data_IF_118072044874
#
_entry.id   IF_118072044874
#
_cell.length_a   1.000
_cell.length_b   1.000
_cell.length_c   1.000
_cell.angle_alpha   90.00
_cell.angle_beta   90.00
_cell.angle_gamma   90.00
#
_symmetry.space_group_name_H-M   'P 1'
#
loop_
_entity.id
_entity.type
_entity.pdbx_description
1 polymer ?
#
# COMPACT_ATOMS: atom_id res chain seq x y z
N UNK A 1 10.24 5.43 -28.33
CA UNK A 1 8.83 4.86 -28.33
C UNK A 1 8.21 6.36 -27.96
N UNK A 2 6.88 6.43 -28.70
CA UNK A 2 6.03 7.56 -28.56
C UNK A 2 6.02 7.82 -26.45
N UNK A 3 4.59 8.56 -26.51
CA UNK A 3 3.93 8.70 -24.86
C UNK A 3 2.95 7.83 -24.89
N UNK A 4 2.37 7.46 -25.85
CA UNK A 4 1.13 6.55 -25.96
C UNK A 4 1.83 5.06 -25.93
N UNK A 5 3.02 4.27 -26.21
CA UNK A 5 3.47 3.05 -26.20
C UNK A 5 3.71 3.21 -24.69
N UNK A 6 4.45 3.96 -24.10
CA UNK A 6 4.47 3.69 -22.45
C UNK A 6 3.01 3.20 -21.65
N UNK A 7 2.49 4.63 -22.58
CA UNK A 7 0.81 4.08 -21.45
C UNK A 7 0.18 2.99 -21.76
N UNK A 8 0.37 2.41 -23.15
CA UNK A 8 0.31 1.01 -23.33
C UNK A 8 0.77 -0.02 -22.59
N UNK A 9 2.27 -0.01 -22.59
CA UNK A 9 3.05 -0.69 -21.78
C UNK A 9 2.44 -0.60 -20.22
N UNK A 10 2.39 0.37 -19.72
CA UNK A 10 1.61 0.28 -18.49
C UNK A 10 0.75 -0.11 -18.04
N UNK A 11 -0.44 0.37 -18.90
CA UNK A 11 -1.83 -0.78 -19.06
C UNK A 11 -1.45 -2.07 -18.79
N UNK A 12 -0.84 -2.62 -20.20
CA UNK A 12 -0.40 -4.49 -20.03
C UNK A 12 0.11 -4.98 -18.91
N UNK A 13 0.84 -4.01 -17.96
CA UNK A 13 1.52 -4.88 -17.01
C UNK A 13 0.33 -4.62 -15.93
N UNK A 14 -0.12 -3.90 -15.74
CA UNK A 14 -0.87 -3.60 -14.50
C UNK A 14 -2.17 -4.48 -14.71
N UNK A 15 -2.81 -4.68 -16.25
CA UNK A 15 -3.36 -5.78 -16.18
C UNK A 15 -2.99 -7.39 -16.08
N UNK A 16 -1.90 -7.36 -15.75
CA UNK A 16 -1.28 -9.00 -15.87
C UNK A 16 -1.68 -9.04 -14.05
N UNK A 17 -1.71 -8.42 -13.28
CA UNK A 17 -1.94 -8.33 -11.94
C UNK A 17 -3.11 -9.60 -11.54
N UNK A 18 -4.15 -9.67 -12.90
CA UNK A 18 -5.43 -10.67 -13.13
C UNK A 18 -4.54 -12.03 -12.55
N UNK A 19 -3.55 -12.08 -13.04
CA UNK A 19 -2.89 -13.41 -13.55
C UNK A 19 -2.79 -14.02 -11.81
N UNK A 20 -2.14 -13.67 -11.14
CA UNK A 20 -1.85 -13.68 -9.47
C UNK A 20 -2.80 -13.90 -8.77
N UNK A 21 -4.58 -12.73 -9.11
CA UNK A 21 -5.69 -13.11 -8.51
C UNK A 21 -6.12 -14.37 -8.79
N UNK A 22 -6.04 -14.59 -9.99
CA UNK A 22 -7.35 -16.06 -10.41
C UNK A 22 -6.06 -17.04 -9.63
N UNK A 23 -4.93 -16.96 -9.37
CA UNK A 23 -4.32 -18.12 -8.96
C UNK A 23 -4.52 -17.99 -7.03
N UNK A 24 -4.43 -17.34 -6.40
CA UNK A 24 -5.44 -16.91 -4.88
C UNK A 24 -6.86 -17.37 -5.34
N UNK A 25 -7.18 -17.20 -6.13
CA UNK A 25 -8.87 -17.88 -6.25
C UNK A 25 -9.23 -18.94 -6.28
N UNK A 26 -8.39 -19.73 -6.92
CA UNK A 26 -7.97 -21.14 -7.04
C UNK A 26 -7.66 -21.70 -5.98
N UNK A 27 -6.73 -20.95 -4.97
CA UNK A 27 -6.13 -21.66 -3.97
C UNK A 27 -6.91 -21.93 -2.80
N UNK A 28 -7.74 -20.75 -3.21
CA UNK A 28 -9.19 -20.52 -1.85
C UNK A 28 -10.36 -21.29 -2.40
N UNK A 29 -10.32 -21.93 -3.38
CA UNK A 29 -11.20 -22.81 -4.11
C UNK A 29 -12.74 -22.07 -4.28
N UNK A 30 -12.79 -20.72 -5.09
CA UNK A 30 -13.86 -20.11 -5.39
C UNK A 30 -14.37 -20.52 -6.66
N UNK A 31 -15.46 -20.61 -6.64
CA UNK A 31 -16.53 -20.56 -7.90
C UNK A 31 -15.69 -19.81 -8.98
N UNK A 32 -16.27 -20.44 -10.46
CA UNK A 32 -15.65 -19.69 -11.33
C UNK A 32 -16.65 -17.94 -11.69
N UNK A 33 -17.37 -18.42 -11.22
CA UNK A 33 -18.66 -17.15 -11.20
C UNK A 33 -17.49 -15.83 -10.39
N UNK A 34 -17.44 -16.53 -9.18
CA UNK A 34 -16.72 -15.49 -8.47
C UNK A 34 -15.20 -15.08 -8.85
N UNK A 35 -14.16 -15.81 -9.01
CA UNK A 35 -13.22 -15.84 -9.89
C UNK A 35 -13.24 -14.54 -10.94
N UNK A 36 -13.93 -14.94 -12.05
CA UNK A 36 -14.54 -13.66 -12.84
C UNK A 36 -14.71 -12.41 -12.48
N UNK A 37 -15.74 -12.66 -11.31
CA UNK A 37 -16.32 -11.20 -10.67
C UNK A 37 -15.31 -10.42 -10.41
N UNK A 38 -14.27 -11.40 -9.38
CA UNK A 38 -12.55 -10.79 -8.75
C UNK A 38 -11.85 -9.99 -9.91
N UNK A 39 -11.90 -11.07 -11.04
CA UNK A 39 -11.26 -10.00 -12.14
C UNK A 39 -11.49 -9.02 -13.13
N UNK A 40 -13.16 -9.20 -13.03
CA UNK A 40 -13.66 -8.50 -13.42
C UNK A 40 -13.32 -6.81 -13.00
N UNK A 41 -13.72 -6.75 -11.48
CA UNK A 41 -13.57 -5.71 -10.17
C UNK A 41 -11.89 -5.60 -10.29
N UNK A 42 -11.30 -6.26 -10.46
CA UNK A 42 -9.39 -5.33 -10.53
C UNK A 42 -9.75 -4.72 -11.90
N UNK A 43 -9.88 -5.66 -13.00
CA UNK A 43 -9.64 -4.81 -14.19
C UNK A 43 -10.23 -3.70 -14.82
N UNK A 44 -11.74 -3.55 -13.91
CA UNK A 44 -11.91 -2.11 -14.16
C UNK A 44 -12.00 -1.43 -12.95
N UNK A 45 -11.30 -1.38 -11.85
CA UNK A 45 -10.98 -0.89 -10.49
C UNK A 45 -10.62 0.73 -11.28
N UNK A 46 -11.25 1.75 -10.97
CA UNK A 46 -10.77 3.27 -11.12
C UNK A 46 -9.62 3.55 -10.86
N UNK A 47 -9.19 3.55 -9.67
CA UNK A 47 -7.88 3.21 -8.99
C UNK A 47 -6.82 2.92 -9.94
N UNK A 48 -6.79 1.99 -10.59
CA UNK A 48 -5.90 1.14 -11.64
C UNK A 48 -6.23 1.48 -13.23
N UNK A 49 -7.06 1.97 -13.49
CA UNK A 49 -7.66 2.39 -14.95
C UNK A 49 -7.19 4.23 -14.44
N UNK A 50 -7.28 4.75 -13.89
CA UNK A 50 -6.98 5.90 -14.00
C UNK A 50 -5.93 6.59 -14.13
N UNK A 51 -4.76 6.31 -13.36
CA UNK A 51 -3.27 6.16 -13.51
C UNK A 51 -2.55 5.59 -15.21
N UNK A 52 -3.56 4.64 -16.01
CA UNK A 52 -3.43 4.51 -17.23
C UNK A 52 -3.43 5.30 -17.96
N UNK A 53 -4.82 6.53 -18.35
CA UNK A 53 -5.22 7.34 -19.19
C UNK A 53 -4.05 8.55 -18.70
N UNK A 54 -3.78 9.31 -17.80
CA UNK A 54 -3.27 9.92 -17.22
C UNK A 54 -1.86 10.77 -17.93
N UNK A 55 -0.80 10.09 -17.45
CA UNK A 55 0.31 9.75 -16.96
C UNK A 55 1.19 8.98 -16.83
N UNK A 56 2.31 8.13 -17.38
CA UNK A 56 3.24 7.00 -16.67
C UNK A 56 3.57 7.71 -15.70
N UNK A 57 3.07 6.51 -14.78
CA UNK A 57 3.76 6.90 -13.04
C UNK A 57 3.84 5.44 -12.31
N UNK A 58 4.72 5.38 -11.78
CA UNK A 58 6.03 4.26 -11.17
C UNK A 58 4.38 3.57 -9.92
N UNK A 59 3.92 4.32 -9.98
CA UNK A 59 2.76 3.97 -8.83
C UNK A 59 1.87 2.78 -8.93
N UNK A 60 1.78 3.19 -10.71
CA UNK A 60 0.25 2.43 -11.12
C UNK A 60 1.02 0.59 -11.10
N UNK A 61 1.87 0.45 -10.84
CA UNK A 61 2.49 -0.67 -10.94
C UNK A 61 2.52 -1.38 -9.48
N UNK A 62 2.20 -0.55 -8.62
CA UNK A 62 1.66 -1.39 -7.12
C UNK A 62 0.65 -2.19 -6.63
N UNK A 63 0.06 -1.80 -7.68
CA UNK A 63 -1.16 -3.30 -7.57
C UNK A 63 -0.93 -4.39 -8.14
N UNK A 64 -0.27 -4.07 -9.11
CA UNK A 64 0.18 -5.43 -9.64
C UNK A 64 1.06 -6.37 -8.92
N UNK A 65 1.85 -5.64 -8.49
CA UNK A 65 3.33 -5.90 -7.62
C UNK A 65 2.76 -6.54 -6.29
N UNK A 66 1.56 -5.92 -5.57
CA UNK A 66 1.23 -6.10 -4.83
C UNK A 66 0.00 -7.58 -4.52
N UNK A 67 -0.22 -7.77 -5.64
CA UNK A 67 -1.17 -9.04 -6.45
C UNK A 67 0.11 -9.99 -6.74
N UNK A 68 1.18 -9.97 -7.09
CA UNK A 68 2.41 -10.85 -7.22
C UNK A 68 2.78 -11.75 -5.63
N UNK A 69 3.23 -9.91 -4.83
CA UNK A 69 3.37 -10.72 -3.64
C UNK A 69 2.66 -11.43 -2.71
N UNK A 70 1.46 -11.20 -2.66
CA UNK A 70 0.31 -11.58 -1.72
C UNK A 70 -0.14 -13.32 -2.59
N UNK A 71 0.15 -13.64 -3.99
CA UNK A 71 0.04 -14.39 -4.66
C UNK A 71 1.72 -15.86 -4.04
N UNK A 72 2.62 -15.35 -3.96
CA UNK A 72 3.84 -15.56 -3.44
C UNK A 72 3.42 -15.91 -1.96
N UNK A 73 2.85 -15.19 -0.95
CA UNK A 73 2.71 -15.60 0.26
C UNK A 73 1.69 -16.78 0.45
N UNK A 74 0.92 -16.28 -0.39
CA UNK A 74 0.12 -17.55 0.00
C UNK A 74 -0.15 -19.20 -0.63
N UNK A 75 0.86 -18.96 -2.15
CA UNK A 75 1.77 -20.07 -2.90
C UNK A 75 2.84 -20.30 -1.50
N UNK A 76 3.34 -19.87 -0.86
CA UNK A 76 4.79 -20.25 0.08
C UNK A 76 5.83 -20.07 -0.81
N UNK A 77 6.08 -19.40 -1.86
CA UNK A 77 6.98 -19.14 -2.79
C UNK A 77 7.66 -18.01 -2.49
N UNK A 78 9.09 -17.88 -1.11
CA UNK A 78 9.75 -17.47 -0.77
C UNK A 78 10.30 -16.78 -1.50
N UNK A 79 11.25 -17.13 -2.67
CA UNK A 79 12.08 -16.65 -3.33
C UNK A 79 11.34 -15.36 -4.18
N UNK A 80 10.20 -15.86 -4.72
CA UNK A 80 9.57 -14.87 -5.50
C UNK A 80 8.80 -13.62 -4.55
N UNK A 81 8.11 -14.03 -3.33
CA UNK A 81 7.73 -12.61 -2.14
C UNK A 81 9.23 -12.00 -2.07
N UNK A 82 10.53 -12.35 -1.82
CA UNK A 82 11.34 -11.70 -1.75
C UNK A 82 11.62 -10.59 -3.00
N UNK A 83 11.52 -11.55 -4.65
CA UNK A 83 11.84 -10.64 -5.40
C UNK A 83 10.73 -9.51 -5.76
N UNK A 84 9.71 -9.65 -5.35
CA UNK A 84 8.64 -8.98 -5.47
C UNK A 84 8.88 -7.40 -4.20
N UNK A 85 9.08 -8.33 -2.95
CA UNK A 85 9.58 -7.16 -1.95
C UNK A 85 10.76 -5.89 -2.47
N UNK A 86 11.67 -6.56 -3.04
CA UNK A 86 12.82 -5.61 -3.78
C UNK A 86 12.04 -4.89 -4.96
N UNK A 87 11.18 -5.17 -5.70
CA UNK A 87 10.27 -4.63 -6.57
C UNK A 87 9.56 -3.71 -5.82
N UNK A 88 9.03 -4.08 -4.77
CA UNK A 88 7.99 -2.89 -4.33
C UNK A 88 8.64 -1.28 -3.80
N UNK A 89 9.63 -1.66 -3.14
CA UNK A 89 10.44 -0.85 -2.67
C UNK A 89 11.63 0.34 -3.51
N UNK A 90 11.88 -0.71 -4.83
CA UNK A 90 12.33 0.33 -5.70
C UNK A 90 10.98 1.17 -6.30
N UNK A 91 9.60 0.95 -6.32
CA UNK A 91 9.11 2.01 -6.81
C UNK A 91 9.03 3.29 -6.00
N UNK A 92 8.55 3.75 -4.65
CA UNK A 92 8.70 4.64 -3.90
C UNK A 92 9.20 4.43 -2.31
N UNK A 93 9.63 5.37 -1.90
CA UNK A 93 10.07 5.09 -0.58
C UNK A 93 8.99 5.20 0.74
N UNK A 94 7.91 5.67 0.17
CA UNK A 94 6.89 5.48 1.40
C UNK A 94 6.51 3.94 0.75
N UNK A 95 6.59 3.20 -0.35
CA UNK A 95 6.01 1.52 -0.31
C UNK A 95 6.81 0.99 0.60
N UNK A 96 7.87 1.44 1.46
CA UNK A 96 8.87 0.57 2.25
C UNK A 96 7.63 0.49 3.99
N UNK A 97 6.96 1.14 4.31
CA UNK A 97 6.11 1.78 5.45
C UNK A 97 4.67 0.76 5.13
N UNK A 98 4.58 0.47 3.72
CA UNK A 98 3.28 -1.10 3.42
C UNK A 98 4.25 -2.14 3.80
N UNK A 99 5.44 -2.39 2.99
CA UNK A 99 6.55 -3.54 3.30
C UNK A 99 6.38 -3.59 4.49
N UNK A 100 6.90 -2.68 5.76
CA UNK A 100 6.77 -3.55 6.97
C UNK A 100 5.44 -3.72 7.59
N UNK A 101 4.11 -3.58 7.31
CA UNK A 101 3.43 -3.74 8.15
C UNK A 101 3.00 -4.97 7.04
N UNK A 102 3.11 -5.47 5.88
CA UNK A 102 2.84 -6.43 4.95
C UNK A 102 3.95 -7.19 5.56
N UNK A 103 4.93 -7.41 6.37
CA UNK A 103 5.66 -8.35 6.66
C UNK A 103 5.62 -9.04 8.04
N UNK A 104 5.09 -7.76 8.88
CA UNK A 104 4.22 -7.89 10.10
C UNK A 104 2.95 -9.01 9.86
N UNK A 105 2.17 -8.70 8.66
CA UNK A 105 1.13 -9.65 8.44
C UNK A 105 1.83 -11.22 8.08
N UNK A 106 2.69 -10.95 7.78
CA UNK A 106 3.36 -12.03 7.14
C UNK A 106 3.93 -13.82 8.45
N UNK A 107 4.33 -12.34 9.20
CA UNK A 107 4.59 -13.04 10.64
C UNK A 107 3.86 -13.68 11.16
N UNK A 108 2.18 -13.52 11.19
CA UNK A 108 0.90 -14.41 11.53
C UNK A 108 0.59 -15.14 10.85
N UNK A 109 0.63 -14.77 9.12
CA UNK A 109 -0.09 -15.22 8.40
C UNK A 109 0.95 -16.75 7.59
N UNK A 110 2.44 -16.53 7.76
CA UNK A 110 3.19 -17.54 7.44
C UNK A 110 3.31 -18.52 8.42
N UNK A 111 3.61 -20.35 8.00
CA UNK A 111 3.74 -21.07 8.81
C UNK A 111 5.75 -21.01 9.26
N UNK A 112 6.41 -20.50 8.69
CA UNK A 112 7.72 -20.21 8.36
C UNK A 112 8.19 -18.46 9.00
N UNK A 113 7.43 -17.96 9.95
CA UNK A 113 7.80 -16.81 10.53
C UNK A 113 8.69 -15.68 10.34
N UNK A 114 9.95 -16.14 9.83
CA UNK A 114 11.52 -15.53 9.74
C UNK A 114 11.26 -14.36 8.54
N UNK A 115 10.53 -15.38 7.29
CA UNK A 115 10.30 -14.97 6.72
C UNK A 115 9.49 -13.28 6.29
N UNK A 116 8.44 -13.42 7.15
CA UNK A 116 7.84 -12.02 7.47
C UNK A 116 8.91 -11.24 7.98
N UNK A 117 9.29 -11.68 9.28
CA UNK A 117 10.32 -10.84 9.41
C UNK A 117 11.65 -10.46 9.27
N UNK A 118 12.25 -11.22 8.43
CA UNK A 118 13.20 -10.49 6.78
C UNK A 118 12.28 -9.59 6.25
N UNK A 119 11.22 -9.28 5.73
CA UNK A 119 10.53 -8.40 4.73
C UNK A 119 10.38 -7.27 5.64
N UNK A 120 9.49 -7.40 6.79
CA UNK A 120 9.52 -6.54 7.72
C UNK A 120 11.11 -5.51 7.97
N UNK A 121 11.96 -6.56 8.57
CA UNK A 121 13.22 -5.94 8.89
C UNK A 121 13.82 -5.17 7.52
N UNK A 122 13.65 -5.55 6.28
CA UNK A 122 14.63 -5.42 5.24
C UNK A 122 13.93 -3.95 4.74
N UNK A 123 12.58 -4.19 4.95
CA UNK A 123 11.49 -2.63 4.29
C UNK A 123 12.11 -1.99 5.59
N UNK A 124 11.90 -2.31 7.02
CA UNK A 124 12.17 -0.95 7.62
C UNK A 124 13.48 -0.59 7.59
N UNK A 125 15.05 -0.91 7.20
CA UNK A 125 15.62 -0.52 7.07
C UNK A 125 16.31 0.15 6.22
N UNK A 126 15.59 -0.27 4.93
CA UNK A 126 16.00 0.56 3.77
C UNK A 126 14.77 1.75 3.84
N UNK A 127 13.74 1.70 4.62
CA UNK A 127 13.10 3.21 4.87
C UNK A 127 13.89 4.42 5.30
N UNK A 128 14.82 3.68 6.48
CA UNK A 128 15.63 4.40 7.34
C UNK A 128 16.82 5.05 6.27
N UNK A 129 17.02 3.96 5.42
CA UNK A 129 18.74 4.58 4.76
C UNK A 129 17.85 5.76 3.77
N UNK A 130 16.96 5.41 3.23
CA UNK A 130 17.04 5.92 1.91
C UNK A 130 16.14 7.36 2.55
N UNK A 131 15.04 7.35 3.61
CA UNK A 131 15.18 8.31 4.54
C UNK A 131 15.84 9.76 4.58
N UNK A 132 16.94 8.97 5.13
CA UNK A 132 18.13 9.89 5.86
C UNK A 132 19.08 9.93 4.50
N UNK A 133 18.86 9.68 3.17
CA UNK A 133 19.50 9.63 2.17
C UNK A 133 18.84 11.18 1.55
N UNK A 134 17.50 10.77 1.40
CA UNK A 134 16.81 12.30 0.65
C UNK A 134 16.95 13.38 1.84
N UNK A 135 16.95 13.03 3.10
CA UNK A 135 17.44 14.37 4.23
C UNK A 135 18.68 15.12 3.95
N UNK A 136 20.03 14.37 3.20
CA UNK A 136 21.08 14.79 3.18
C UNK A 136 21.19 15.26 1.52
N UNK A 137 20.49 14.62 0.61
CA UNK A 137 20.75 15.22 -1.09
C UNK A 137 19.72 15.89 -1.50
N UNK A 138 18.16 15.76 -0.80
CA UNK A 138 17.25 16.00 -1.44
C UNK A 138 16.59 17.34 -1.01
N UNK A 139 15.68 18.08 -1.70
CA UNK A 139 15.27 19.19 -1.01
C UNK A 139 13.92 19.04 -0.30
N UNK A 140 14.15 19.02 1.23
CA UNK A 140 13.08 18.81 1.98
C UNK A 140 12.70 17.43 2.82
N UNK A 141 12.02 17.65 4.00
CA UNK A 141 12.17 16.14 4.81
C UNK A 141 10.82 15.64 4.14
N UNK A 142 10.38 14.17 3.49
CA UNK A 142 9.63 13.72 3.14
C UNK A 142 8.45 13.68 4.51
N UNK A 143 8.84 13.23 5.84
CA UNK A 143 8.19 13.31 6.48
C UNK A 143 7.45 14.51 7.12
N UNK A 144 7.89 15.78 6.99
CA UNK A 144 7.36 17.03 7.14
C UNK A 144 6.23 17.75 6.56
N UNK A 145 6.72 16.87 5.12
CA UNK A 145 5.56 17.39 3.78
C UNK A 145 4.69 16.60 3.97
N UNK A 146 4.11 15.30 4.35
CA UNK A 146 3.61 14.53 4.34
C UNK A 146 2.65 14.40 5.55
N UNK A 147 3.33 14.45 6.65
CA UNK A 147 2.88 14.27 7.97
C UNK A 147 3.15 15.70 8.44
N UNK A 148 3.04 16.81 8.44
CA UNK A 148 3.08 17.77 9.17
C UNK A 148 2.28 18.09 10.03
N UNK A 149 1.03 18.01 9.78
CA UNK A 149 0.05 18.26 10.40
C UNK A 149 -0.07 17.22 11.95
N UNK A 150 0.62 15.95 11.57
CA UNK A 150 0.46 14.81 12.70
C UNK A 150 1.98 15.65 13.68
N UNK A 151 2.93 16.41 13.74
CA UNK A 151 3.74 16.87 14.10
C UNK A 151 3.34 18.26 14.80
N UNK A 152 3.38 18.32 16.15
CA UNK A 152 3.27 18.79 17.67
C UNK A 152 4.80 19.56 17.61
N UNK A 153 5.27 19.11 17.11
CA UNK A 153 7.05 20.16 17.10
C UNK A 153 7.38 20.39 15.73
N UNK A 154 7.94 21.47 15.35
CA UNK A 154 8.69 21.62 14.00
C UNK A 154 9.77 20.91 13.64
N UNK A 155 9.88 20.10 14.67
CA UNK A 155 11.29 19.11 14.46
C UNK A 155 10.76 18.28 13.38
N UNK A 156 11.00 17.87 11.98
CA UNK A 156 10.69 16.86 10.83
C UNK A 156 11.06 15.36 11.60
N UNK A 157 11.08 14.72 12.30
CA UNK A 157 11.08 13.52 12.62
C UNK A 157 9.56 12.25 12.70
N UNK A 158 10.06 11.67 11.77
CA UNK A 158 9.50 10.17 12.26
C UNK A 158 9.03 9.69 13.53
N UNK A 159 9.94 9.58 14.49
CA UNK A 159 9.56 9.18 15.73
C UNK A 159 8.84 10.35 16.43
N UNK A 160 8.70 11.59 16.08
CA UNK A 160 7.35 12.53 16.34
C UNK A 160 6.04 12.01 16.49
N UNK A 161 5.81 11.62 15.17
CA UNK A 161 4.66 10.82 14.30
C UNK A 161 4.35 9.97 15.01
N UNK A 162 4.73 8.95 15.82
CA UNK A 162 4.93 7.73 16.60
C UNK A 162 4.30 8.23 17.96
N UNK A 163 5.49 9.18 18.74
CA UNK A 163 4.94 9.65 20.02
C UNK A 163 3.73 10.25 19.87
N UNK A 164 3.01 11.23 18.91
CA UNK A 164 2.09 11.59 19.13
C UNK A 164 0.72 10.75 18.94
N UNK A 165 0.86 9.62 18.06
CA UNK A 165 -0.36 8.65 17.99
C UNK A 165 -0.22 7.82 19.10
N UNK A 166 1.06 7.60 20.38
CA UNK A 166 0.64 6.65 21.34
C UNK A 166 0.69 7.76 22.52
N UNK A 167 1.08 9.23 22.51
CA UNK A 167 0.74 10.39 23.84
C UNK A 167 -0.94 11.12 23.59
N UNK A 168 -1.27 11.15 21.97
CA UNK A 168 -2.43 11.43 21.92
C UNK A 168 -3.19 10.95 20.55
N UNK A 169 -3.16 10.15 21.15
CA UNK A 169 -4.54 8.90 20.10
C UNK A 169 -5.41 9.33 19.70
N UNK A 170 -6.08 10.36 20.79
CA UNK A 170 -7.21 11.33 19.97
C UNK A 170 -7.52 12.65 18.99
N UNK A 171 -6.15 12.77 18.93
CA UNK A 171 -5.76 14.49 18.53
C UNK A 171 -5.05 13.62 16.98
N UNK A 172 -4.45 12.34 17.10
CA UNK A 172 -4.11 11.52 15.62
C UNK A 172 -5.78 10.75 14.62
N UNK A 173 -6.37 10.70 15.43
CA UNK A 173 -7.72 10.32 15.23
C UNK A 173 -8.51 11.31 13.91
N UNK A 174 -8.51 12.50 15.22
CA UNK A 174 -9.24 13.30 14.50
C UNK A 174 -8.57 14.23 13.60
N UNK A 175 -7.20 13.53 12.78
CA UNK A 175 -6.57 14.40 11.73
C UNK A 175 -7.14 13.25 10.82
N UNK A 176 -7.11 11.95 11.24
CA UNK A 176 -7.61 11.21 10.24
C UNK A 176 -8.91 11.19 9.84
N UNK A 177 -9.99 12.14 10.42
CA UNK A 177 -11.40 11.82 10.03
C UNK A 177 -11.98 13.52 9.78
N UNK A 178 -11.24 14.04 8.94
CA UNK A 178 -12.13 15.17 8.32
C UNK A 178 -12.90 14.60 7.09
N UNK A 179 -13.80 16.03 6.60
CA UNK A 179 -15.06 15.26 5.95
C UNK A 179 -14.34 14.62 4.39
N UNK A 180 -13.58 15.47 3.88
CA UNK A 180 -12.82 14.60 2.77
C UNK A 180 -12.37 12.74 3.08
N UNK A 181 -11.98 13.21 3.84
CA UNK A 181 -11.02 11.62 4.70
C UNK A 181 -12.36 10.34 4.28
N UNK A 182 -13.21 10.97 4.79
CA UNK A 182 -14.59 10.47 5.29
C UNK A 182 -15.24 10.04 3.86
N UNK A 183 -15.28 11.01 2.98
CA UNK A 183 -15.71 10.70 1.80
C UNK A 183 -14.91 9.62 1.01
N UNK A 184 -13.61 9.61 1.01
CA UNK A 184 -12.70 8.84 0.51
C UNK A 184 -12.84 7.40 0.70
N UNK A 185 -12.97 7.32 2.31
CA UNK A 185 -13.07 5.81 2.84
C UNK A 185 -14.32 5.63 2.54
N UNK A 186 -15.92 6.49 2.43
CA UNK A 186 -16.99 5.74 1.41
C UNK A 186 -16.99 4.95 0.35
N UNK A 187 -16.37 5.87 -0.68
CA UNK A 187 -15.94 5.54 -2.04
C UNK A 187 -15.20 4.19 -1.72
N UNK A 188 -14.07 3.83 -1.62
CA UNK A 188 -13.47 2.65 -1.40
C UNK A 188 -14.27 1.84 -0.98
N UNK A 189 -14.80 1.90 -0.28
CA UNK A 189 -15.46 0.82 1.17
C UNK A 189 -16.65 0.06 0.90
N UNK A 190 -17.84 1.46 0.40
CA UNK A 190 -18.62 1.05 -0.10
C UNK A 190 -18.70 -0.15 -1.47
N UNK A 191 -18.50 -0.42 -2.75
CA UNK A 191 -18.03 -1.03 -3.41
C UNK A 191 -17.00 -2.66 -2.90
N UNK A 192 -16.58 -2.08 -1.87
CA UNK A 192 -16.11 -3.22 -1.09
C UNK A 192 -17.22 -4.10 0.14
N UNK A 193 -18.39 -3.51 -0.16
CA UNK A 193 -19.33 -4.15 1.02
C UNK A 193 -18.68 -3.88 2.53
N UNK A 194 -18.17 -3.03 2.78
CA UNK A 194 -17.08 -3.10 3.70
C UNK A 194 -16.69 -4.53 4.72
N UNK A 195 -16.11 -5.11 3.44
CA UNK A 195 -15.31 -6.54 3.82
C UNK A 195 -14.06 -6.64 4.36
N UNK A 196 -13.40 -5.45 4.53
CA UNK A 196 -12.03 -5.57 4.73
C UNK A 196 -12.22 -5.64 6.50
N UNK A 197 -13.65 -4.93 6.97
CA UNK A 197 -13.62 -4.56 8.48
C UNK A 197 -14.66 -6.04 9.69
N UNK A 198 -15.15 -6.85 8.56
CA UNK A 198 -15.55 -8.01 8.66
C UNK A 198 -14.64 -9.44 8.98
N UNK A 199 -13.25 -8.83 9.56
CA UNK A 199 -12.23 -10.13 9.64
C UNK A 199 -12.75 -10.86 11.12
N UNK A 200 -11.97 -11.84 11.26
CA UNK A 200 -12.36 -12.20 12.45
C UNK A 200 -10.41 -12.87 12.98
N UNK A 201 -9.46 -12.62 11.74
CA UNK A 201 -8.08 -12.59 12.23
C UNK A 201 -8.06 -10.93 12.24
N UNK A 202 -7.01 -10.94 13.77
CA UNK A 202 -6.35 -9.97 13.80
C UNK A 202 -5.21 -9.31 12.94
N UNK A 203 -4.65 -10.09 12.53
CA UNK A 203 -3.31 -9.82 11.42
C UNK A 203 -4.11 -9.30 10.23
N UNK A 204 -5.17 -9.36 9.94
CA UNK A 204 -5.96 -8.90 8.45
C UNK A 204 -5.54 -6.86 8.73
N UNK A 205 -5.96 -6.78 10.39
CA UNK A 205 -5.94 -5.47 10.52
C UNK A 205 -4.06 -4.65 10.45
N UNK A 206 -3.64 -5.76 9.72
CA UNK A 206 -2.20 -4.94 9.22
C UNK A 206 -2.23 -4.39 7.97
N UNK A 207 -3.47 -5.41 6.95
CA UNK A 207 -3.71 -4.88 5.53
C UNK A 207 -4.78 -3.74 5.43
N UNK A 208 -5.09 -3.15 6.53
CA UNK A 208 -5.40 -1.93 6.60
C UNK A 208 -4.79 -0.96 7.16
N UNK A 209 -3.77 -1.13 7.76
CA UNK A 209 -3.17 0.09 8.85
C UNK A 209 -2.03 0.57 7.25
N UNK A 210 -1.85 0.23 6.18
CA UNK A 210 -1.30 1.04 5.13
C UNK A 210 -2.26 2.19 4.43
N UNK A 211 -3.53 1.75 4.24
CA UNK A 211 -4.08 2.40 4.03
C UNK A 211 -4.63 3.69 4.81
N UNK A 212 -4.93 3.55 5.84
CA UNK A 212 -5.05 4.56 7.40
C UNK A 212 -3.82 5.61 7.43
N UNK A 213 -2.14 5.05 7.34
CA UNK A 213 -0.83 5.64 7.20
C UNK A 213 -1.07 6.84 6.35
N UNK A 214 -1.27 6.12 5.24
CA UNK A 214 -0.97 6.87 4.07
C UNK A 214 -2.00 7.46 3.23
N UNK A 215 -3.19 7.22 3.48
CA UNK A 215 -4.55 7.96 2.57
C UNK A 215 -4.89 8.85 3.93
N UNK A 216 -5.37 8.42 4.92
CA UNK A 216 -6.31 9.31 6.00
C UNK A 216 -5.43 10.31 6.82
N UNK A 217 -4.05 9.63 7.00
CA UNK A 217 -2.98 10.52 8.21
C UNK A 217 -2.69 11.35 7.35
N UNK A 218 -1.99 11.60 6.39
CA UNK A 218 -1.21 12.86 5.72
C UNK A 218 -2.10 14.22 5.58
N UNK A 219 -1.62 15.20 5.92
CA UNK A 219 -2.31 16.28 5.87
C UNK A 219 -2.15 16.85 3.88
N UNK A 220 -1.84 16.61 3.35
CA UNK A 220 -1.44 16.88 1.93
C UNK A 220 -2.79 16.93 0.91
N UNK A 221 -3.05 17.98 0.80
CA UNK A 221 -4.43 18.28 0.00
C UNK A 221 -4.81 17.50 -1.12
N UNK A 222 -3.18 16.93 -1.63
CA UNK A 222 -3.78 16.10 -3.19
C UNK A 222 -3.84 14.68 -2.60
N UNK A 223 -3.56 14.18 -1.45
CA UNK A 223 -4.15 13.01 -0.98
C UNK A 223 -5.46 12.48 -1.29
N UNK A 224 -6.30 13.94 -1.07
CA UNK A 224 -7.91 13.68 -1.16
C UNK A 224 -8.93 14.84 -1.85
N UNK A 225 -8.01 15.53 -3.37
CA UNK A 225 -8.14 16.10 -4.34
C UNK A 225 -8.80 15.14 -5.43
N UNK A 226 -9.75 14.91 -5.32
CA UNK A 226 -10.49 14.24 -6.58
C UNK A 226 -11.09 15.05 -7.06
N UNK A 227 -10.34 16.16 -8.16
CA UNK A 227 -10.55 17.06 -9.20
C UNK A 227 -11.12 16.33 -10.36
#
# INVERSE_FOLDING_TARGET
PTPYTLLIGQAVLVATGVIPLVGICRKFKFSNMATIGFSVVYLFCVELIAPCFYDFHENAFLPMLLMWFFYAVEKKKYVLMYIMTALLLIVKEDVSIYMVLLGLFCIFRLEKRYHGAVVAGFSGVYFVVVTRLMEKYGEGVFTSRTYGNLMTDKSASFGNIIKTVITDPMYFITQCVDEKDFKLMLIIMIPLFFLPFVTKHFSHYFLLAPFILMNLAPGYGYANDYG
#
